data_IF_525405911067
#
_entry.id   IF_525405911067
#
_cell.length_a   1.000
_cell.length_b   1.000
_cell.length_c   1.000
_cell.angle_alpha   90.00
_cell.angle_beta   90.00
_cell.angle_gamma   90.00
#
_symmetry.space_group_name_H-M   'P 1'
#
loop_
_entity.id
_entity.type
_entity.pdbx_description
1 polymer ?
#
# COMPACT_ATOMS: atom_id res chain seq x y z
N UNK A 1 10.85 31.10 11.21
CA UNK A 1 10.59 29.52 10.76
C UNK A 1 11.29 28.62 9.52
N UNK A 2 11.39 27.96 10.03
CA UNK A 2 11.76 27.11 8.98
C UNK A 2 11.42 26.52 8.66
N UNK A 3 11.04 26.66 6.85
CA UNK A 3 10.33 25.97 5.93
C UNK A 3 11.19 24.71 5.58
N UNK A 4 11.14 23.75 5.97
CA UNK A 4 11.58 22.63 5.99
C UNK A 4 11.26 22.38 4.34
N UNK A 5 12.14 22.57 3.46
CA UNK A 5 11.30 22.43 1.68
C UNK A 5 11.03 21.06 1.61
N UNK A 6 10.51 20.38 1.32
CA UNK A 6 10.61 19.01 1.05
C UNK A 6 10.99 18.51 -0.18
N UNK A 7 12.33 17.91 0.50
CA UNK A 7 13.26 16.71 -0.83
C UNK A 7 11.71 16.25 -1.86
N UNK A 8 12.36 17.21 -3.07
CA UNK A 8 12.02 16.91 -4.10
C UNK A 8 12.94 15.68 -5.19
N UNK A 9 13.18 14.71 -5.10
CA UNK A 9 13.51 13.83 -5.39
C UNK A 9 13.70 14.05 -6.97
N UNK A 10 15.32 14.60 -7.54
CA UNK A 10 15.37 14.44 -8.97
C UNK A 10 14.78 13.30 -9.89
N UNK A 11 13.52 13.83 -10.52
CA UNK A 11 13.40 11.93 -11.77
C UNK A 11 14.30 12.43 -12.39
N UNK A 12 15.52 11.26 -11.66
CA UNK A 12 16.11 10.58 -12.96
C UNK A 12 15.81 9.64 -14.12
N UNK A 13 14.88 9.89 -14.67
CA UNK A 13 14.56 9.10 -15.68
C UNK A 13 15.95 7.99 -15.68
N UNK A 14 15.37 6.78 -15.68
CA UNK A 14 15.93 5.14 -16.51
C UNK A 14 16.82 4.71 -15.26
N UNK A 15 16.32 4.74 -13.64
CA UNK A 15 17.35 3.87 -12.78
C UNK A 15 16.08 2.55 -13.07
N UNK A 16 17.01 1.50 -13.40
CA UNK A 16 16.10 0.27 -13.71
C UNK A 16 15.52 -0.18 -12.00
N UNK A 17 14.32 -0.56 -11.86
CA UNK A 17 14.23 -1.23 -10.53
C UNK A 17 14.84 -2.44 -10.26
N UNK A 18 15.78 -2.35 -9.00
CA UNK A 18 16.98 -3.80 -8.71
C UNK A 18 16.15 -4.14 -7.24
N UNK A 19 16.39 -5.44 -6.94
CA UNK A 19 16.09 -6.15 -5.73
C UNK A 19 16.40 -4.92 -4.91
N UNK A 20 17.61 -5.13 -4.98
CA UNK A 20 18.35 -4.31 -3.75
C UNK A 20 18.07 -2.34 -3.31
N UNK A 21 17.55 -2.48 -4.20
CA UNK A 21 16.56 -0.73 -4.00
C UNK A 21 14.72 -0.85 -3.96
N UNK A 22 14.69 -1.74 -3.58
CA UNK A 22 12.84 -1.82 -2.98
C UNK A 22 13.18 -1.98 -1.61
N UNK A 23 11.65 -1.33 -1.31
CA UNK A 23 11.26 -1.29 0.28
C UNK A 23 10.51 -2.10 0.29
N UNK A 24 9.91 -3.97 1.11
CA UNK A 24 8.92 -3.93 1.05
C UNK A 24 8.01 -3.70 2.30
N UNK A 25 6.97 -2.88 1.74
CA UNK A 25 6.44 -3.16 3.75
C UNK A 25 4.94 -3.63 4.03
N UNK A 26 5.00 -4.78 4.71
CA UNK A 26 3.44 -5.43 4.92
C UNK A 26 3.27 -4.99 6.60
N UNK A 27 1.94 -5.17 6.72
CA UNK A 27 1.91 -4.94 8.04
C UNK A 27 1.94 -6.03 9.13
N UNK A 28 2.10 -7.17 8.89
CA UNK A 28 2.43 -8.92 9.92
C UNK A 28 3.10 -9.40 9.36
N UNK A 29 4.11 -10.25 10.17
CA UNK A 29 4.97 -11.39 10.14
C UNK A 29 3.93 -12.47 9.54
N UNK A 30 2.86 -12.66 10.00
CA UNK A 30 2.29 -13.60 9.53
C UNK A 30 1.31 -14.29 7.58
N UNK A 31 1.37 -12.23 7.45
CA UNK A 31 1.20 -12.34 6.21
C UNK A 31 2.48 -13.21 5.17
N UNK A 32 3.46 -12.68 5.40
CA UNK A 32 4.82 -13.02 4.64
C UNK A 32 5.25 -14.59 5.37
N UNK A 33 4.86 -15.06 5.86
CA UNK A 33 5.41 -16.49 6.33
C UNK A 33 6.80 -16.90 6.75
N UNK A 34 8.09 -15.72 6.81
CA UNK A 34 8.95 -15.25 6.62
C UNK A 34 9.63 -15.72 5.72
N UNK A 35 9.19 -15.72 4.38
CA UNK A 35 9.25 -15.46 3.15
C UNK A 35 10.01 -14.72 2.39
N UNK A 36 10.33 -13.47 3.06
CA UNK A 36 10.66 -12.39 2.60
C UNK A 36 12.02 -12.03 3.14
N UNK A 37 12.87 -12.70 3.89
CA UNK A 37 14.35 -12.64 4.56
C UNK A 37 15.44 -12.22 3.98
N UNK A 38 15.18 -12.57 2.70
CA UNK A 38 16.30 -12.26 1.47
C UNK A 38 16.05 -10.71 1.15
N UNK A 39 14.93 -9.84 1.56
CA UNK A 39 14.51 -8.61 1.08
C UNK A 39 14.46 -7.49 2.11
N UNK A 40 14.83 -6.50 1.85
CA UNK A 40 14.39 -5.20 2.55
C UNK A 40 13.50 -5.65 3.08
N UNK A 41 12.84 -5.87 4.19
CA UNK A 41 11.19 -5.66 4.68
C UNK A 41 10.71 -5.00 5.62
N UNK A 42 10.09 -3.78 5.80
CA UNK A 42 9.44 -2.83 6.76
C UNK A 42 8.17 -3.91 7.51
N UNK A 43 8.01 -3.55 8.92
CA UNK A 43 6.73 -4.45 9.41
C UNK A 43 5.67 -3.10 9.68
N UNK A 44 4.70 -2.87 9.81
CA UNK A 44 4.72 -1.49 10.37
C UNK A 44 3.39 -1.86 11.53
N UNK A 45 2.91 -3.56 11.94
CA UNK A 45 1.65 -2.67 12.55
C UNK A 45 0.59 -2.68 11.71
N UNK A 46 -0.88 -2.95 12.42
CA UNK A 46 -1.93 -2.60 11.79
C UNK A 46 -2.23 -1.03 11.81
N UNK A 47 -3.08 -0.76 10.65
CA UNK A 47 -3.48 0.58 10.68
C UNK A 47 -2.88 1.71 10.41
N UNK A 48 -3.16 2.73 9.99
CA UNK A 48 -2.85 4.07 8.98
C UNK A 48 -2.21 4.73 9.93
N UNK A 49 -2.24 4.72 11.35
CA UNK A 49 -1.25 5.57 11.70
C UNK A 49 0.05 4.90 12.22
N UNK A 50 -0.25 3.67 12.33
CA UNK A 50 0.99 2.66 12.68
C UNK A 50 1.77 2.81 11.27
N UNK A 51 1.34 2.59 10.08
CA UNK A 51 1.71 2.51 8.76
C UNK A 51 2.46 3.92 8.07
N UNK A 52 2.08 4.80 8.55
CA UNK A 52 2.80 6.42 8.49
C UNK A 52 3.93 6.17 9.39
N UNK A 53 3.82 6.03 10.80
CA UNK A 53 4.81 6.42 11.92
C UNK A 53 5.89 5.27 11.43
N UNK A 54 5.78 3.88 10.76
CA UNK A 54 7.06 3.30 10.78
C UNK A 54 8.01 3.26 9.41
N UNK A 55 6.88 3.62 8.33
CA UNK A 55 7.28 4.10 7.01
C UNK A 55 8.33 5.36 7.23
N UNK A 56 7.54 6.75 7.55
CA UNK A 56 8.19 7.89 7.87
C UNK A 56 9.45 8.06 8.88
N UNK A 57 9.58 7.07 9.52
CA UNK A 57 10.75 6.77 10.41
C UNK A 57 12.06 6.02 9.39
N UNK A 58 11.52 4.96 8.77
CA UNK A 58 12.29 4.24 7.87
C UNK A 58 13.07 4.74 7.05
N UNK A 59 12.02 5.96 6.15
CA UNK A 59 12.25 6.43 5.11
C UNK A 59 13.04 8.16 5.22
N UNK A 60 12.68 8.57 6.92
CA UNK A 60 13.25 9.68 7.41
C UNK A 60 15.09 9.34 7.60
N UNK A 61 15.54 7.60 8.30
CA UNK A 61 16.64 7.70 8.26
C UNK A 61 17.50 7.36 7.20
N UNK A 62 16.69 6.67 6.07
CA UNK A 62 18.18 7.14 4.95
C UNK A 62 18.20 8.51 4.26
N UNK A 63 17.49 8.86 4.50
CA UNK A 63 17.25 10.34 3.86
C UNK A 63 18.20 11.10 4.45
N UNK A 64 17.92 11.27 6.06
CA UNK A 64 19.19 11.83 6.99
C UNK A 64 20.57 11.06 7.26
N UNK A 65 20.40 10.17 7.11
CA UNK A 65 21.99 9.24 6.74
C UNK A 65 22.62 10.13 6.24
N UNK A 66 24.55 10.23 6.62
CA UNK A 66 25.31 10.70 6.03
C UNK A 66 26.19 9.45 5.66
N UNK A 67 26.16 8.06 6.04
CA UNK A 67 26.46 7.00 5.97
C UNK A 67 26.35 5.91 3.91
N UNK A 68 25.34 6.53 3.54
CA UNK A 68 25.26 6.16 2.24
C UNK A 68 24.58 5.37 1.56
N UNK A 69 23.39 5.40 2.76
CA UNK A 69 22.06 4.33 2.34
C UNK A 69 21.49 4.55 1.36
N UNK A 70 21.53 3.93 0.51
CA UNK A 70 20.72 3.92 -0.77
C UNK A 70 19.06 4.03 -0.25
N UNK A 71 18.52 5.65 -1.17
CA UNK A 71 16.69 5.36 -1.10
C UNK A 71 16.27 4.41 -1.74
N UNK A 72 15.42 3.85 -1.22
CA UNK A 72 14.48 2.95 -2.31
C UNK A 72 14.08 3.49 -3.42
N UNK A 73 14.39 2.84 -4.37
CA UNK A 73 13.71 3.42 -5.89
C UNK A 73 12.12 3.14 -5.91
N UNK A 74 11.67 2.50 -4.95
CA UNK A 74 10.64 1.74 -5.14
C UNK A 74 10.13 1.22 -4.08
N UNK A 75 8.89 1.45 -3.69
CA UNK A 75 8.17 1.01 -2.55
C UNK A 75 7.04 -0.12 -2.74
N UNK A 76 7.10 -0.90 -2.06
CA UNK A 76 6.16 -2.35 -2.36
C UNK A 76 5.70 -2.44 -1.34
N UNK A 77 3.79 -2.18 -1.39
CA UNK A 77 3.18 -2.59 -0.15
C UNK A 77 2.66 -3.82 -0.33
N UNK A 78 3.27 -5.22 0.45
CA UNK A 78 2.17 -6.68 -0.07
C UNK A 78 1.33 -6.77 1.60
N UNK A 79 0.53 -7.17 1.27
CA UNK A 79 -0.68 -7.85 2.39
C UNK A 79 -2.26 -8.48 1.92
N UNK A 80 -2.96 -8.43 2.70
CA UNK A 80 -4.26 -9.01 2.33
C UNK A 80 -5.47 -7.46 2.07
N UNK A 81 -6.51 -7.71 1.68
CA UNK A 81 -7.44 -7.61 1.68
C UNK A 81 -8.89 -7.99 1.07
N UNK A 82 -10.01 -7.42 1.73
CA UNK A 82 -11.30 -8.04 1.21
C UNK A 82 -11.76 -7.57 -0.19
N UNK A 83 -12.56 -8.26 -0.45
CA UNK A 83 -13.44 -7.86 -1.90
C UNK A 83 -14.35 -6.58 -1.84
N UNK A 84 -14.09 -5.81 -2.56
CA UNK A 84 -15.52 -5.16 -2.46
C UNK A 84 -16.50 -4.96 -3.87
N UNK A 85 -15.76 -5.73 -4.87
CA UNK A 85 -16.21 -6.36 -6.00
C UNK A 85 -16.29 -7.57 -6.96
N UNK A 86 -17.47 -8.06 -7.75
CA UNK A 86 -17.31 -9.26 -7.81
C UNK A 86 -16.34 -9.75 -8.86
N UNK A 87 -15.50 -9.06 -9.51
CA UNK A 87 -14.36 -9.58 -10.22
C UNK A 87 -13.30 -10.00 -9.34
N UNK A 88 -12.95 -9.66 -8.30
CA UNK A 88 -12.28 -9.80 -7.54
C UNK A 88 -12.71 -10.99 -6.49
N UNK A 89 -12.12 -12.17 -6.73
CA UNK A 89 -12.08 -13.63 -5.25
C UNK A 89 -11.35 -13.62 -4.99
N UNK A 90 -11.74 -13.97 -3.59
CA UNK A 90 -10.78 -14.60 -2.17
C UNK A 90 -10.07 -15.57 -3.44
N UNK A 91 -9.02 -15.67 -3.03
CA UNK A 91 -7.44 -16.11 -3.86
C UNK A 91 -6.86 -15.61 -4.97
N UNK A 92 -6.96 -14.51 -5.23
CA UNK A 92 -6.80 -13.69 -6.34
C UNK A 92 -5.75 -13.12 -5.83
N UNK A 93 -4.48 -13.00 -6.44
CA UNK A 93 -3.51 -11.60 -6.30
C UNK A 93 -3.89 -9.88 -7.38
N UNK A 94 -4.21 -9.59 -6.32
CA UNK A 94 -4.35 -8.16 -7.36
C UNK A 94 -3.23 -7.03 -7.02
N UNK A 95 -2.83 -5.95 -8.07
CA UNK A 95 -1.86 -4.78 -8.03
C UNK A 95 -3.21 -3.64 -7.68
N UNK A 96 -2.87 -2.62 -6.66
CA UNK A 96 -3.60 -1.51 -6.22
C UNK A 96 -2.40 -0.15 -6.70
N UNK A 97 -2.74 0.61 -7.41
CA UNK A 97 -2.36 1.87 -8.08
C UNK A 97 -3.11 2.97 -8.04
N UNK A 98 -4.71 2.55 -7.34
CA UNK A 98 -5.60 4.21 -6.73
C UNK A 98 -5.61 3.72 -5.21
N UNK A 99 -5.13 4.61 -4.69
CA UNK A 99 -5.76 4.83 -2.55
C UNK A 99 -6.76 5.76 -2.77
N UNK A 100 -7.35 5.36 -1.49
CA UNK A 100 -8.75 6.37 -0.84
C UNK A 100 -9.15 6.16 0.18
N UNK A 101 -8.77 6.89 1.28
CA UNK A 101 -9.41 7.01 2.23
C UNK A 101 -10.70 6.60 3.07
N UNK A 102 -11.27 5.36 2.90
CA UNK A 102 -12.50 5.25 3.24
C UNK A 102 -13.52 5.89 4.26
N UNK A 103 -12.68 5.92 5.27
CA UNK A 103 -12.87 6.32 6.84
C UNK A 103 -12.62 7.71 7.13
N UNK A 104 -12.93 8.23 6.15
CA UNK A 104 -12.39 10.23 5.78
C UNK A 104 -13.95 10.94 5.28
N UNK A 105 -14.61 11.08 6.45
CA UNK A 105 -15.82 11.58 6.42
C UNK A 105 -16.12 12.64 7.13
N UNK A 106 -15.71 14.01 6.35
CA UNK A 106 -16.28 15.53 6.53
C UNK A 106 -17.29 15.95 5.93
N UNK A 107 -18.48 15.28 5.24
CA UNK A 107 -19.47 15.46 4.34
C UNK A 107 -20.47 16.72 5.01
N UNK A 108 -20.41 16.06 6.51
CA UNK A 108 -21.14 17.44 7.46
C UNK A 108 -20.51 18.83 7.27
N UNK A 109 -19.29 18.74 6.74
CA UNK A 109 -19.18 20.20 7.16
C UNK A 109 -19.01 20.50 5.41
N UNK A 110 -19.50 19.84 4.14
CA UNK A 110 -19.40 20.02 2.80
C UNK A 110 -18.67 19.07 2.20
N UNK A 111 -17.21 19.02 2.72
CA UNK A 111 -16.44 18.03 2.26
C UNK A 111 -16.78 17.27 1.29
N UNK A 112 -15.74 16.18 0.10
CA UNK A 112 -16.42 14.85 -0.45
C UNK A 112 -16.12 14.07 0.53
N UNK A 113 -16.87 13.17 0.26
CA UNK A 113 -15.91 11.38 1.01
C UNK A 113 -14.68 11.97 0.60
N UNK A 114 -14.01 10.87 1.60
CA UNK A 114 -12.46 10.21 1.45
C UNK A 114 -11.58 11.92 1.23
N UNK A 115 -12.33 13.20 1.70
CA UNK A 115 -11.23 14.67 1.17
C UNK A 115 -10.99 14.40 2.47
N UNK A 116 -9.60 14.87 3.18
CA UNK A 116 -9.00 14.93 3.89
C UNK A 116 -9.51 17.04 3.70
N UNK A 117 -9.85 18.10 4.80
CA UNK A 117 -10.32 19.18 4.98
C UNK A 117 -8.65 20.03 4.52
N UNK A 118 -8.82 21.15 3.79
CA UNK A 118 -7.89 21.89 3.48
C UNK A 118 -6.58 21.59 2.49
N UNK A 119 -6.54 20.39 2.28
CA UNK A 119 -5.34 19.77 1.76
C UNK A 119 -5.54 19.70 0.01
N UNK A 120 -5.17 21.32 -0.41
CA UNK A 120 -5.59 21.57 -1.97
C UNK A 120 -4.74 21.11 -2.83
N UNK A 121 -3.79 20.23 -2.67
CA UNK A 121 -2.23 19.42 -3.64
C UNK A 121 -2.64 18.33 -3.12
N UNK A 122 -3.58 17.57 -2.83
CA UNK A 122 -3.76 16.16 -2.45
C UNK A 122 -4.57 15.72 -3.05
N UNK A 123 -4.58 14.81 -3.63
CA UNK A 123 -6.13 14.27 -4.44
C UNK A 123 -6.86 13.66 -3.48
N UNK A 124 -7.95 13.37 -3.61
CA UNK A 124 -9.07 12.25 -2.64
C UNK A 124 -8.68 10.84 -3.08
N UNK A 125 -8.62 10.75 -4.53
CA UNK A 125 -7.99 9.11 -4.79
C UNK A 125 -6.31 9.44 -5.61
N UNK A 126 -5.06 9.23 -4.62
CA UNK A 126 -3.95 9.00 -5.01
C UNK A 126 -3.68 8.02 -5.98
N UNK A 127 -3.35 8.52 -7.46
CA UNK A 127 -2.91 7.64 -8.07
C UNK A 127 -0.88 7.88 -7.79
N UNK A 128 -0.98 6.50 -7.77
CA UNK A 128 0.55 6.12 -7.79
C UNK A 128 0.77 4.82 -8.38
N UNK A 129 1.74 4.59 -8.82
CA UNK A 129 2.39 3.34 -9.80
C UNK A 129 3.74 3.13 -9.67
N UNK A 130 4.33 2.31 -11.03
CA UNK A 130 5.77 2.15 -11.19
C UNK A 130 5.55 1.36 -12.55
N UNK A 131 7.02 1.74 -12.99
CA UNK A 131 6.57 1.07 -14.37
C UNK A 131 6.87 -0.58 -14.49
N UNK A 132 7.06 -0.88 -13.03
CA UNK A 132 7.32 -2.53 -12.43
C UNK A 132 5.74 -2.69 -12.08
N UNK A 133 5.07 -3.10 -12.94
CA UNK A 133 3.78 -3.96 -12.54
C UNK A 133 3.44 -4.83 -13.17
N UNK A 134 3.96 -6.28 -12.62
CA UNK A 134 3.62 -7.12 -13.76
C UNK A 134 2.39 -7.93 -13.37
N UNK A 135 0.88 -7.47 -12.84
CA UNK A 135 -0.01 -7.69 -12.87
C UNK A 135 -1.24 -7.05 -13.61
N UNK A 136 -1.30 -5.46 -13.81
CA UNK A 136 -1.77 -4.76 -14.15
C UNK A 136 -3.04 -4.94 -14.14
N UNK A 137 -3.83 -4.93 -13.00
CA UNK A 137 -4.99 -4.95 -13.18
C UNK A 137 -5.71 -3.04 -12.74
N UNK A 138 -4.50 -2.80 -12.13
CA UNK A 138 -4.76 -1.67 -11.83
C UNK A 138 -6.06 -0.78 -10.45
N UNK A 139 -6.25 -1.68 -9.52
CA UNK A 139 -7.21 -1.94 -8.72
C UNK A 139 -7.19 -0.40 -7.38
N UNK A 140 -8.81 -0.22 -7.47
CA UNK A 140 -8.98 0.79 -6.17
C UNK A 140 -8.72 0.43 -4.85
N UNK A 141 -8.31 0.39 -4.45
CA UNK A 141 -7.77 0.41 -2.54
C UNK A 141 -8.56 1.50 -1.78
N UNK A 142 -9.41 1.12 -1.03
CA UNK A 142 -10.32 1.82 0.04
C UNK A 142 -9.94 1.49 1.54
N UNK A 143 -8.67 2.21 2.13
CA UNK A 143 -7.67 2.15 3.21
C UNK A 143 -8.89 2.60 4.26
N UNK A 144 -8.71 1.91 5.62
CA UNK A 144 -9.50 2.98 6.95
C UNK A 144 -9.41 1.88 8.21
N UNK A 145 -9.59 2.19 9.53
CA UNK A 145 -8.81 1.74 10.88
C UNK A 145 -10.16 1.21 11.22
N UNK A 146 -10.81 0.71 10.23
CA UNK A 146 -11.68 -0.67 10.71
C UNK A 146 -11.46 -1.92 10.07
N UNK A 147 -11.94 -3.38 10.24
CA UNK A 147 -11.43 -4.63 9.55
C UNK A 147 -13.56 -4.40 9.33
N UNK A 148 -13.68 -4.64 7.83
CA UNK A 148 -14.47 -4.53 6.90
C UNK A 148 -15.50 -6.12 7.12
N UNK A 149 -16.42 -6.01 7.89
CA UNK A 149 -17.40 -7.19 8.10
C UNK A 149 -18.75 -7.27 7.78
N UNK A 150 -19.24 -6.13 7.06
CA UNK A 150 -20.52 -5.75 6.58
C UNK A 150 -20.18 -5.05 5.32
N UNK A 151 -21.01 -5.10 4.60
CA UNK A 151 -21.19 -3.77 3.53
C UNK A 151 -20.95 -2.32 4.05
N UNK A 152 -19.79 -1.90 3.81
CA UNK A 152 -19.27 -0.14 4.19
C UNK A 152 -20.80 0.00 2.74
N UNK A 153 -21.43 1.37 3.21
CA UNK A 153 -23.01 1.50 2.49
C UNK A 153 -22.34 2.68 1.43
N UNK A 154 -21.22 3.44 2.01
CA UNK A 154 -20.62 4.72 1.19
C UNK A 154 -19.69 4.41 0.27
N UNK A 155 -19.16 3.06 0.56
CA UNK A 155 -18.52 2.81 -0.32
C UNK A 155 -18.69 1.13 -1.21
N UNK A 156 -19.43 0.75 -1.05
CA UNK A 156 -20.15 -0.22 -2.18
C UNK A 156 -19.90 -0.03 -3.51
N UNK A 157 -19.16 -0.83 -3.80
CA UNK A 157 -19.34 -1.15 -4.97
C UNK A 157 -18.41 0.47 -5.78
N UNK A 158 -17.77 1.17 -4.87
CA UNK A 158 -17.04 2.24 -5.59
C UNK A 158 -15.41 2.39 -5.17
N UNK A 159 -14.95 1.25 -4.42
CA UNK A 159 -13.39 0.77 -4.20
C UNK A 159 -13.63 -0.58 -4.38
N UNK A 160 -12.77 -1.11 -4.84
CA UNK A 160 -12.75 -2.62 -5.54
C UNK A 160 -12.35 -3.45 -4.62
N UNK A 161 -11.73 -3.13 -3.57
CA UNK A 161 -10.90 -3.65 -2.29
C UNK A 161 -10.96 -2.83 -1.20
N UNK A 162 -10.95 -3.50 -0.21
CA UNK A 162 -10.57 -2.37 1.59
C UNK A 162 -9.24 -3.09 2.27
N UNK A 163 -8.82 -2.45 2.58
CA UNK A 163 -7.73 -2.97 3.74
C UNK A 163 -7.59 -1.95 5.32
N UNK A 164 -6.31 -1.75 5.56
CA UNK A 164 -5.99 -1.19 6.96
C UNK A 164 -5.09 0.49 6.62
N UNK A 165 -3.90 0.18 5.98
CA UNK A 165 -2.90 0.78 5.38
C UNK A 165 -2.38 1.73 4.38
N UNK A 166 -3.21 0.97 3.15
CA UNK A 166 -2.13 1.41 2.01
C UNK A 166 -2.30 2.34 1.24
N UNK A 167 -3.46 3.22 1.94
CA UNK A 167 -3.86 4.68 1.59
C UNK A 167 -2.56 5.64 2.10
N UNK A 168 -2.44 5.01 3.28
CA UNK A 168 -1.27 5.55 4.68
C UNK A 168 0.27 5.54 3.60
N UNK A 169 0.24 4.42 3.32
CA UNK A 169 1.91 4.25 2.64
C UNK A 169 1.74 5.02 1.46
N UNK A 170 0.68 4.90 0.68
CA UNK A 170 0.82 6.00 -0.66
C UNK A 170 0.99 7.38 -0.28
N UNK A 171 0.40 7.74 0.59
CA UNK A 171 0.32 9.27 1.13
C UNK A 171 1.74 9.62 1.25
N UNK A 172 2.48 8.70 2.59
CA UNK A 172 3.65 9.11 2.84
C UNK A 172 4.91 9.00 1.32
N UNK A 173 4.91 7.83 0.79
CA UNK A 173 5.35 7.53 -0.63
C UNK A 173 5.58 9.55 -1.74
N UNK A 174 3.76 9.66 -1.26
CA UNK A 174 3.53 11.09 -2.64
C UNK A 174 4.39 12.04 -1.43
N UNK A 175 4.65 11.98 -0.53
CA UNK A 175 5.10 13.06 0.58
C UNK A 175 6.98 13.35 -0.10
N UNK A 176 7.34 11.88 -0.34
CA UNK A 176 8.92 11.92 -0.43
C UNK A 176 9.05 11.62 -1.93
N UNK A 177 8.39 11.72 -2.68
CA UNK A 177 8.17 11.68 -4.15
C UNK A 177 8.65 9.97 -4.66
N UNK A 178 8.16 9.42 -4.14
CA UNK A 178 8.88 8.04 -4.18
C UNK A 178 7.44 7.04 -4.91
N UNK A 179 8.02 6.18 -6.29
CA UNK A 179 7.25 5.05 -6.82
C UNK A 179 6.65 4.40 -5.28
N UNK A 180 5.04 4.04 -5.79
CA UNK A 180 4.36 3.15 -4.89
C UNK A 180 3.56 2.07 -5.58
N UNK A 181 3.62 0.90 -5.50
CA UNK A 181 2.55 0.25 -5.93
C UNK A 181 2.16 -0.80 -4.49
N UNK A 182 1.02 -1.38 -4.30
CA UNK A 182 0.42 -2.22 -3.54
C UNK A 182 -0.33 -3.84 -4.23
N UNK A 183 0.51 -4.70 -3.62
CA UNK A 183 -0.14 -6.17 -3.94
C UNK A 183 -0.85 -6.61 -2.98
N UNK A 184 -2.13 -7.09 -3.22
CA UNK A 184 -3.34 -7.55 -2.27
C UNK A 184 -3.68 -8.82 -2.18
N UNK A 185 -3.54 -10.02 -1.70
CA UNK A 185 -4.12 -11.49 -1.61
C UNK A 185 -5.61 -11.49 -1.00
N UNK A 186 -6.03 -11.29 -2.19
CA UNK A 186 -8.02 -11.59 -1.47
C UNK A 186 -8.29 -12.58 -0.68
N UNK A 187 -8.50 -12.37 0.70
CA UNK A 187 -8.52 -13.39 1.48
C UNK A 187 -10.11 -13.52 2.07
N UNK A 188 -10.90 -12.20 1.59
CA UNK A 188 -12.18 -12.38 2.12
C UNK A 188 -12.99 -11.66 1.16
N UNK A 189 -14.45 -11.72 1.16
CA UNK A 189 -14.98 -10.82 0.36
C UNK A 189 -16.16 -9.31 1.23
N UNK A 190 -15.48 -9.15 2.45
CA UNK A 190 -15.47 -7.90 3.50
C UNK A 190 -17.08 -8.10 3.60
N UNK A 191 -17.54 -9.21 4.03
CA UNK A 191 -18.74 -9.59 4.56
C UNK A 191 -18.86 -10.10 5.93
N UNK A 192 -19.98 -10.54 6.57
CA UNK A 192 -20.37 -11.40 7.99
C UNK A 192 -19.43 -12.45 8.39
N UNK A 193 -18.75 -13.25 7.55
CA UNK A 193 -17.48 -14.51 7.09
C UNK A 193 -16.28 -13.77 7.34
N UNK A 194 -16.01 -12.43 7.35
CA UNK A 194 -14.25 -12.16 6.41
C UNK A 194 -13.30 -12.11 7.39
N UNK A 195 -13.54 -12.19 8.67
CA UNK A 195 -13.12 -12.82 10.17
C UNK A 195 -12.56 -14.13 9.47
N UNK A 196 -13.11 -15.47 9.52
CA UNK A 196 -12.85 -16.76 9.86
C UNK A 196 -12.12 -16.64 8.65
N UNK A 197 -12.29 -16.55 7.29
CA UNK A 197 -12.02 -16.35 6.24
C UNK A 197 -10.71 -15.56 6.31
N UNK A 198 -10.21 -14.65 6.74
CA UNK A 198 -9.02 -13.53 6.91
C UNK A 198 -8.00 -14.68 7.51
N UNK A 199 -8.56 -15.65 8.96
CA UNK A 199 -7.39 -16.23 9.69
C UNK A 199 -6.96 -17.48 8.92
N UNK A 200 -7.90 -18.24 7.89
CA UNK A 200 -7.57 -19.27 7.33
C UNK A 200 -6.86 -18.97 6.22
N UNK A 201 -6.95 -17.56 5.32
CA UNK A 201 -6.13 -17.50 3.87
C UNK A 201 -5.27 -16.47 4.51
N UNK A 202 -4.72 -15.34 5.54
CA UNK A 202 -3.92 -14.51 5.58
C UNK A 202 -2.09 -14.90 5.18
N UNK A 203 -1.74 -16.07 5.24
CA UNK A 203 -0.22 -16.76 5.45
C UNK A 203 -0.48 -17.25 3.59
N UNK A 204 -1.45 -17.74 2.85
CA UNK A 204 -1.35 -18.39 1.91
C UNK A 204 -0.84 -17.44 0.33
N UNK A 205 -1.02 -15.96 0.20
CA UNK A 205 -0.95 -15.26 -0.98
C UNK A 205 0.55 -14.80 -0.67
N UNK A 206 1.24 -15.47 0.23
CA UNK A 206 2.68 -14.77 -0.08
C UNK A 206 3.13 -15.63 -1.07
N UNK A 207 2.99 -16.91 -1.15
CA UNK A 207 3.47 -17.63 -2.75
C UNK A 207 3.25 -17.62 -4.06
N UNK A 208 2.03 -16.54 -3.86
CA UNK A 208 1.55 -16.04 -5.00
C UNK A 208 2.15 -14.63 -5.29
N UNK A 209 2.61 -13.64 -4.77
CA UNK A 209 3.08 -13.09 -4.15
C UNK A 209 4.63 -13.03 -4.85
N UNK A 210 5.30 -13.61 -4.21
CA UNK A 210 6.85 -14.54 -4.56
C UNK A 210 6.98 -14.79 -6.19
N UNK A 211 6.18 -15.60 -6.42
CA UNK A 211 5.89 -16.19 -8.39
C UNK A 211 5.61 -15.19 -9.34
N UNK A 212 4.52 -14.44 -8.74
CA UNK A 212 3.91 -13.16 -10.18
C UNK A 212 4.59 -11.73 -9.71
N UNK A 213 5.20 -11.60 -8.89
CA UNK A 213 5.60 -10.45 -8.37
C UNK A 213 7.00 -10.66 -8.37
N UNK A 214 7.89 -10.67 -7.21
CA UNK A 214 9.57 -10.87 -6.59
C UNK A 214 9.78 -11.45 -7.96
N UNK A 215 9.72 -12.28 -8.87
CA UNK A 215 10.23 -13.28 -9.18
C UNK A 215 10.38 -12.67 -10.57
N UNK A 216 9.40 -11.49 -10.86
CA UNK A 216 9.51 -11.25 -12.19
C UNK A 216 10.15 -9.35 -11.78
N UNK A 217 10.94 -9.38 -10.50
CA UNK A 217 12.00 -8.33 -11.01
C UNK A 217 13.42 -8.41 -11.47
N UNK A 218 13.51 -7.29 -12.17
CA UNK A 218 14.86 -7.27 -12.58
C UNK A 218 16.38 -8.30 -11.89
N UNK A 219 16.83 -9.02 -12.44
CA UNK A 219 18.08 -9.46 -11.41
C UNK A 219 19.00 -8.44 -11.49
N UNK A 220 19.53 -8.26 -10.29
CA UNK A 220 21.08 -7.49 -10.18
C UNK A 220 22.18 -8.51 -11.28
N UNK A 221 22.30 -7.48 -12.27
CA UNK A 221 23.64 -7.85 -13.24
C UNK A 221 24.87 -7.88 -12.64
#
# INVERSE_FOLDING_TARGET
GCLMCPYVPRHTKGNKVMRKNILIVSALEIETQGQLDDYNVLYTGVGKVNATIKLMERLGSIFLSREGEIAPNLVINYGTAGSQHWKYRKGDLVDCTRFVQRDMDVSGLGFKLGQTPFEKDIPIIIQSGSDFNPIGKNVLCGSGDSFVTVDQFNWKNLVDVVDMEAYALAKVCLYYGLPFISFKYITDEANGGAGDDWEENVGKGIVEFKKKVLDKLPKSS
#
